data_IF_799009387851
#
_entry.id   IF_799009387851
#
_cell.length_a   1.000
_cell.length_b   1.000
_cell.length_c   1.000
_cell.angle_alpha   90.00
_cell.angle_beta   90.00
_cell.angle_gamma   90.00
#
_symmetry.space_group_name_H-M   'P 1'
#
loop_
_entity.id
_entity.type
_entity.pdbx_description
1 polymer ?
#
# COMPACT_ATOMS: atom_id res chain seq x y z
N UNK A 1 -8.37 2.05 17.34
CA UNK A 1 -8.09 3.43 16.34
C UNK A 1 -6.42 4.04 16.98
N UNK A 2 -6.52 4.74 18.18
CA UNK A 2 -4.81 5.65 18.57
C UNK A 2 -3.72 4.77 19.22
N UNK A 3 -3.97 3.10 19.06
CA UNK A 3 -2.59 2.74 20.18
C UNK A 3 -1.76 1.64 18.26
N UNK A 4 -2.30 1.23 17.61
CA UNK A 4 -1.77 0.68 16.61
C UNK A 4 -1.36 1.38 15.53
N UNK A 5 -1.83 3.38 15.44
CA UNK A 5 -0.85 3.85 15.35
C UNK A 5 0.00 4.85 15.73
N UNK A 6 0.17 4.78 16.81
CA UNK A 6 1.37 5.02 17.67
C UNK A 6 2.42 3.82 17.60
N UNK A 7 1.89 2.58 17.41
CA UNK A 7 3.09 1.30 17.02
C UNK A 7 3.44 1.77 15.56
N UNK A 8 3.04 2.34 14.56
CA UNK A 8 3.40 2.47 13.45
C UNK A 8 4.18 3.75 12.71
N UNK A 9 4.02 4.86 14.38
CA UNK A 9 4.89 5.70 14.81
C UNK A 9 6.34 5.22 14.94
N UNK A 10 6.16 4.41 15.63
CA UNK A 10 7.34 3.84 16.53
C UNK A 10 8.60 2.59 15.62
N UNK A 11 7.26 2.33 14.45
CA UNK A 11 8.21 1.43 12.88
C UNK A 11 8.87 2.40 12.52
N UNK A 12 9.08 3.99 11.98
CA UNK A 12 9.50 4.75 11.68
C UNK A 12 10.30 5.36 12.43
N UNK A 13 10.60 5.37 13.67
CA UNK A 13 11.71 5.71 14.77
C UNK A 13 12.58 4.43 14.78
N UNK A 14 12.29 3.60 14.75
CA UNK A 14 13.17 1.97 14.87
C UNK A 14 14.75 2.20 14.11
N UNK A 15 14.32 2.42 12.96
CA UNK A 15 16.11 2.91 12.75
C UNK A 15 17.02 3.70 13.40
N UNK A 16 16.35 4.46 14.23
CA UNK A 16 17.04 6.12 14.87
C UNK A 16 17.75 5.35 16.16
N UNK A 17 16.83 4.85 17.08
CA UNK A 17 16.25 4.37 18.57
C UNK A 17 16.18 3.15 18.81
N UNK A 18 16.76 1.90 17.99
CA UNK A 18 16.62 0.54 18.22
C UNK A 18 16.84 -0.01 19.12
N UNK A 19 17.12 0.67 20.62
CA UNK A 19 17.33 -0.21 22.04
C UNK A 19 15.65 0.20 22.57
N UNK A 20 15.30 1.70 22.70
CA UNK A 20 14.12 2.18 23.10
C UNK A 20 12.34 1.64 22.35
N UNK A 21 13.07 1.44 21.08
CA UNK A 21 11.75 0.87 20.29
C UNK A 21 11.55 -0.89 20.70
N UNK A 22 12.44 -1.57 20.52
CA UNK A 22 13.04 -2.78 20.99
C UNK A 22 12.22 -3.19 22.52
N UNK A 23 12.65 -2.19 23.64
CA UNK A 23 12.34 -2.22 24.82
C UNK A 23 10.29 -1.62 24.77
N UNK A 24 9.79 -1.31 24.43
CA UNK A 24 8.49 -0.93 24.33
C UNK A 24 7.80 -2.19 23.74
N UNK A 25 8.46 -2.61 22.14
CA UNK A 25 7.85 -3.54 21.61
C UNK A 25 7.92 -5.00 21.82
N UNK A 26 8.85 -5.30 22.46
CA UNK A 26 9.18 -6.74 22.98
C UNK A 26 7.90 -6.99 23.99
N UNK A 27 7.71 -6.75 24.93
CA UNK A 27 6.64 -6.81 25.62
C UNK A 27 5.08 -7.08 25.34
N UNK A 28 5.34 -6.09 24.19
CA UNK A 28 3.56 -6.06 23.42
C UNK A 28 4.05 -7.37 22.13
N UNK A 29 4.47 -7.74 22.10
CA UNK A 29 4.61 -8.78 21.07
C UNK A 29 4.33 -10.22 22.00
N UNK A 30 5.22 -10.23 23.05
CA UNK A 30 4.91 -11.16 23.86
C UNK A 30 3.65 -11.93 24.24
N UNK A 31 2.53 -10.64 24.66
CA UNK A 31 1.54 -10.42 25.43
C UNK A 31 0.64 -11.05 24.98
N UNK A 32 -0.05 -12.67 24.73
CA UNK A 32 -0.91 -13.14 24.13
C UNK A 32 -2.17 -12.93 24.31
N UNK A 33 -2.68 -12.04 25.36
CA UNK A 33 -3.79 -11.23 25.61
C UNK A 33 -3.94 -10.08 24.72
N UNK A 34 -3.22 -9.44 24.35
CA UNK A 34 -3.57 -8.31 23.04
C UNK A 34 -3.87 -8.74 21.84
N UNK A 35 -4.47 -8.59 21.14
CA UNK A 35 -5.04 -8.68 19.47
C UNK A 35 -3.94 -8.36 18.52
N UNK A 36 -4.45 -9.69 17.84
CA UNK A 36 -2.99 -10.06 17.08
C UNK A 36 -2.53 -9.16 15.65
N UNK A 37 -3.39 -8.08 15.24
CA UNK A 37 -2.81 -7.01 14.41
C UNK A 37 -2.19 -5.40 14.85
N UNK A 38 -2.64 -5.80 17.08
CA UNK A 38 -1.38 -4.88 17.57
C UNK A 38 0.19 -5.77 17.59
N UNK A 39 -0.14 -7.19 18.14
CA UNK A 39 1.39 -7.94 17.85
C UNK A 39 1.95 -8.51 16.48
N UNK A 40 1.20 -8.32 15.43
CA UNK A 40 2.09 -7.67 14.13
C UNK A 40 2.64 -6.46 14.01
N UNK A 41 1.78 -5.76 14.59
CA UNK A 41 2.15 -4.04 14.20
C UNK A 41 3.62 -3.88 15.20
N UNK A 42 3.69 -4.60 16.57
CA UNK A 42 5.35 -4.64 17.19
C UNK A 42 5.83 -5.95 16.72
N UNK A 43 5.54 -6.72 15.79
CA UNK A 43 6.53 -7.59 15.40
C UNK A 43 7.57 -6.40 14.20
N UNK A 44 6.66 -6.55 13.46
CA UNK A 44 7.12 -4.98 12.25
C UNK A 44 8.19 -4.25 13.10
N UNK A 45 7.86 -3.14 13.99
CA UNK A 45 8.59 -2.69 14.08
C UNK A 45 9.82 -3.17 15.07
N UNK A 46 9.84 -4.17 15.72
CA UNK A 46 10.83 -5.32 16.26
C UNK A 46 11.93 -5.28 14.96
N UNK A 47 11.15 -5.88 14.24
CA UNK A 47 11.98 -6.11 12.68
C UNK A 47 12.85 -4.88 11.99
N UNK A 48 11.87 -4.01 12.06
CA UNK A 48 12.80 -2.40 11.57
C UNK A 48 13.91 -2.29 12.33
N UNK A 49 13.99 -2.39 13.54
CA UNK A 49 15.45 -2.23 14.53
C UNK A 49 16.66 -3.30 14.21
N UNK A 50 16.28 -3.90 12.89
CA UNK A 50 17.50 -5.15 12.65
C UNK A 50 18.14 -5.86 14.20
N UNK A 51 16.86 -6.41 14.29
CA UNK A 51 17.27 -7.43 15.47
C UNK A 51 18.37 -8.77 15.77
N UNK A 52 19.50 -8.86 16.60
CA UNK A 52 20.24 -9.93 16.73
C UNK A 52 19.59 -11.19 16.25
N UNK A 53 20.46 -12.03 15.81
CA UNK A 53 20.33 -13.76 15.44
C UNK A 53 19.55 -14.51 16.69
N UNK A 54 19.88 -13.98 18.02
CA UNK A 54 19.36 -14.63 18.89
C UNK A 54 17.84 -14.16 19.26
N UNK A 55 17.69 -12.84 18.63
CA UNK A 55 16.15 -12.71 19.31
C UNK A 55 15.58 -13.04 17.75
N UNK A 56 16.04 -13.24 17.16
CA UNK A 56 14.89 -13.86 15.31
C UNK A 56 14.58 -15.42 16.28
N UNK A 57 15.87 -15.77 16.56
CA UNK A 57 15.61 -17.48 17.22
C UNK A 57 14.99 -17.17 17.82
N UNK A 58 14.32 -16.37 19.15
CA UNK A 58 13.47 -16.23 20.04
C UNK A 58 11.75 -16.34 19.66
N UNK A 59 11.69 -15.06 18.89
CA UNK A 59 10.74 -14.97 17.89
C UNK A 59 10.71 -16.62 17.02
N UNK A 60 11.57 -17.13 16.33
CA UNK A 60 10.88 -18.21 15.93
C UNK A 60 10.63 -19.26 16.67
N UNK A 61 11.42 -19.64 18.02
CA UNK A 61 10.84 -20.43 19.23
C UNK A 61 9.43 -19.89 19.34
N UNK A 62 8.76 -18.97 20.13
CA UNK A 62 7.86 -18.69 20.46
C UNK A 62 6.74 -19.12 19.54
N UNK A 63 7.10 -18.75 18.08
CA UNK A 63 5.53 -18.60 17.29
C UNK A 63 4.92 -20.05 16.95
N UNK A 64 5.79 -20.91 17.23
CA UNK A 64 5.60 -22.02 17.43
C UNK A 64 3.86 -22.73 18.21
N UNK A 65 4.25 -22.66 19.17
CA UNK A 65 3.31 -22.35 20.49
C UNK A 65 2.62 -21.24 20.92
N UNK A 66 2.49 -20.41 19.82
CA UNK A 66 1.59 -19.49 19.95
C UNK A 66 0.40 -19.71 19.46
N UNK A 67 -0.88 -19.62 20.31
CA UNK A 67 -2.41 -19.36 19.86
C UNK A 67 -2.92 -18.82 18.63
N UNK A 68 -2.03 -17.72 18.42
CA UNK A 68 -2.52 -16.74 17.02
C UNK A 68 -2.28 -17.29 15.71
N UNK A 69 -3.16 -18.24 15.28
CA UNK A 69 -2.83 -18.70 13.71
C UNK A 69 -2.42 -17.68 12.65
N UNK A 70 -3.53 -16.43 12.88
CA UNK A 70 -2.82 -15.39 12.35
C UNK A 70 -1.50 -14.60 12.42
N UNK A 71 -1.32 -14.34 13.32
CA UNK A 71 0.07 -14.18 13.99
C UNK A 71 1.48 -15.03 13.33
N UNK A 72 0.78 -15.82 13.67
CA UNK A 72 2.06 -17.56 13.14
C UNK A 72 2.37 -17.11 11.50
N UNK A 73 1.12 -17.12 10.70
CA UNK A 73 0.99 -17.29 8.94
C UNK A 73 1.66 -15.84 8.76
N UNK A 74 1.15 -14.68 9.28
CA UNK A 74 1.89 -13.67 9.04
C UNK A 74 3.87 -13.25 9.42
N UNK A 75 4.50 -14.02 10.56
CA UNK A 75 5.77 -14.31 10.94
C UNK A 75 6.46 -15.23 9.98
N UNK A 76 5.85 -16.26 9.64
CA UNK A 76 6.38 -17.44 8.86
C UNK A 76 6.45 -17.22 7.27
N UNK A 77 5.69 -16.29 7.15
CA UNK A 77 5.67 -15.94 5.70
C UNK A 77 6.70 -14.56 5.60
N UNK A 78 6.31 -13.63 6.40
CA UNK A 78 7.61 -12.68 6.67
C UNK A 78 8.96 -13.53 6.24
N UNK A 79 9.78 -14.28 7.44
CA UNK A 79 10.56 -15.03 7.43
C UNK A 79 11.32 -15.38 6.26
N UNK A 80 10.64 -16.28 5.53
CA UNK A 80 10.39 -17.35 4.38
C UNK A 80 10.55 -16.07 3.29
N UNK A 81 9.77 -15.16 3.33
CA UNK A 81 10.08 -14.10 1.97
C UNK A 81 11.20 -13.45 2.25
N UNK A 82 11.75 -13.24 3.14
CA UNK A 82 12.96 -11.98 3.86
C UNK A 82 14.13 -13.08 3.64
N UNK A 83 14.08 -14.74 3.70
CA UNK A 83 15.70 -15.05 3.55
C UNK A 83 15.92 -15.16 2.61
N UNK A 84 14.59 -14.95 0.98
CA UNK A 84 15.11 -15.21 -0.26
C UNK A 84 15.47 -14.00 -0.87
N UNK A 85 15.12 -13.08 -0.50
CA UNK A 85 14.95 -11.54 -0.60
C UNK A 85 16.63 -11.18 -1.40
N UNK A 86 16.89 -10.52 -2.69
CA UNK A 86 18.04 -10.28 -3.17
C UNK A 86 17.79 -8.56 -3.63
N UNK A 87 17.89 -8.84 -2.61
CA UNK A 87 17.75 -6.77 -1.83
C UNK A 87 19.07 -6.28 -0.98
N UNK A 88 20.16 -5.42 -1.23
CA UNK A 88 20.99 -4.93 -0.32
C UNK A 88 20.76 -4.37 0.45
N UNK A 89 19.93 -3.59 0.82
CA UNK A 89 18.97 -3.22 2.36
C UNK A 89 19.20 -4.10 3.52
N UNK A 90 18.52 -5.42 2.67
CA UNK A 90 18.11 -6.61 3.45
C UNK A 90 18.89 -7.82 3.55
N UNK A 91 20.35 -7.74 2.97
CA UNK A 91 21.44 -8.40 3.12
C UNK A 91 21.73 -9.42 4.20
N UNK A 92 21.61 -8.46 5.66
CA UNK A 92 22.15 -8.73 6.58
C UNK A 92 21.03 -9.46 7.47
N UNK A 93 19.99 -9.03 7.06
CA UNK A 93 18.88 -9.65 7.71
C UNK A 93 18.43 -10.98 6.65
N UNK A 94 18.30 -10.96 6.04
CA UNK A 94 18.10 -12.24 4.65
C UNK A 94 19.08 -13.26 5.51
N UNK A 95 20.44 -12.62 6.05
CA UNK A 95 21.60 -13.79 5.86
C UNK A 95 20.77 -14.63 7.33
N UNK A 96 20.71 -13.63 8.25
CA UNK A 96 19.77 -14.28 9.71
C UNK A 96 18.87 -15.23 9.91
N UNK A 97 18.07 -14.71 8.82
CA UNK A 97 16.34 -15.36 8.79
C UNK A 97 16.55 -16.71 8.21
N UNK A 98 17.78 -16.99 6.89
CA UNK A 98 18.19 -18.26 6.49
C UNK A 98 18.67 -19.57 7.43
N UNK A 99 18.90 -18.70 8.57
CA UNK A 99 19.65 -19.75 10.11
C UNK A 99 18.01 -19.81 10.86
N UNK A 100 17.31 -19.28 10.77
CA UNK A 100 16.09 -19.54 11.67
C UNK A 100 14.92 -20.13 10.71
N UNK A 101 14.98 -19.85 9.60
CA UNK A 101 13.55 -20.81 8.60
C UNK A 101 13.73 -21.88 9.40
N UNK A 102 14.80 -23.11 8.80
CA UNK A 102 15.14 -23.95 8.81
C UNK A 102 14.48 -24.46 10.50
N UNK A 103 14.20 -24.01 11.57
CA UNK A 103 13.83 -24.07 12.68
C UNK A 103 11.95 -24.86 12.12
N UNK A 104 11.64 -24.38 11.59
CA UNK A 104 10.21 -24.23 11.15
C UNK A 104 9.80 -26.09 10.18
N UNK A 105 11.06 -26.27 9.64
CA UNK A 105 10.79 -27.90 8.18
C UNK A 105 10.54 -29.07 9.07
N UNK A 106 10.35 -29.20 10.42
CA UNK A 106 9.81 -30.20 11.04
C UNK A 106 8.36 -29.70 11.59
N UNK A 107 7.88 -28.32 11.47
CA UNK A 107 6.60 -27.92 12.16
C UNK A 107 5.55 -28.31 11.11
N UNK A 108 4.48 -29.27 11.30
CA UNK A 108 3.28 -29.33 10.50
C UNK A 108 2.66 -28.17 10.37
N UNK A 109 2.04 -27.39 11.21
CA UNK A 109 1.90 -26.05 11.31
C UNK A 109 1.98 -25.38 10.13
N UNK A 110 3.67 -25.60 9.94
CA UNK A 110 4.13 -24.75 9.02
C UNK A 110 4.04 -24.88 7.68
N UNK A 111 4.01 -26.31 7.64
CA UNK A 111 4.67 -27.26 6.25
C UNK A 111 3.28 -26.45 5.21
N UNK A 112 2.06 -25.91 5.11
CA UNK A 112 1.16 -25.40 4.26
C UNK A 112 1.28 -24.40 4.19
N UNK A 113 1.18 -23.20 2.98
CA UNK A 113 1.28 -22.19 2.32
C UNK A 113 0.04 -21.67 3.06
N UNK A 114 0.07 -20.35 3.70
CA UNK A 114 -0.82 -19.56 3.96
C UNK A 114 -2.41 -19.54 3.30
N UNK A 115 -2.97 -19.77 4.33
CA UNK A 115 -4.70 -19.40 3.35
C UNK A 115 -4.99 -17.92 3.07
N UNK A 116 -5.67 -17.69 1.82
CA UNK A 116 -5.63 -16.32 1.63
C UNK A 116 -6.43 -15.79 2.39
N UNK A 117 -7.41 -16.12 3.86
CA UNK A 117 -8.00 -15.45 4.98
C UNK A 117 -7.36 -15.21 5.94
N UNK A 118 -5.58 -15.48 5.99
CA UNK A 118 -4.54 -15.66 6.69
C UNK A 118 -4.24 -14.12 6.85
N UNK A 119 -3.45 -13.36 7.24
CA UNK A 119 -2.38 -12.81 7.81
C UNK A 119 -1.27 -13.38 7.23
N UNK A 120 -0.91 -12.02 5.89
CA UNK A 120 0.51 -12.67 5.44
C UNK A 120 1.00 -11.77 4.42
N UNK A 121 2.70 -11.85 4.79
CA UNK A 121 3.60 -10.79 3.89
C UNK A 121 4.24 -11.66 2.73
N UNK A 122 3.85 -11.03 1.95
CA UNK A 122 4.41 -11.49 0.56
C UNK A 122 5.69 -10.12 -0.19
N UNK A 123 6.31 -10.97 -0.22
CA UNK A 123 7.89 -10.00 -1.13
C UNK A 123 8.60 -10.41 -2.65
N UNK A 124 8.48 -9.57 -3.33
CA UNK A 124 9.58 -10.00 -4.50
C UNK A 124 10.67 -9.03 -4.50
N UNK A 125 11.85 -9.17 -4.62
CA UNK A 125 13.09 -8.52 -4.80
C UNK A 125 13.79 -9.16 -6.10
N UNK A 126 14.65 -8.00 -6.47
CA UNK A 126 15.94 -8.13 -7.98
C UNK A 126 16.61 -7.18 -7.12
N UNK A 127 18.21 -7.17 -7.69
CA UNK A 127 19.00 -6.88 -7.66
C UNK A 127 20.28 -6.97 -9.04
N UNK A 128 20.50 -6.05 -9.48
CA UNK A 128 21.68 -6.11 -10.57
C UNK A 128 22.75 -5.52 -10.32
N UNK A 129 24.25 -6.61 -9.75
CA UNK A 129 25.18 -5.61 -9.39
C UNK A 129 25.70 -5.26 -10.48
N UNK A 130 25.81 -5.52 -11.61
CA UNK A 130 26.46 -4.86 -12.67
C UNK A 130 25.98 -3.26 -12.66
N UNK A 131 24.70 -2.99 -12.76
CA UNK A 131 24.46 -1.19 -12.63
C UNK A 131 24.23 -0.88 -10.87
N UNK A 132 24.33 -1.64 -9.92
CA UNK A 132 24.83 -1.23 -8.80
C UNK A 132 22.92 -0.94 -8.21
N UNK A 133 21.92 -1.97 -9.20
CA UNK A 133 20.18 -1.06 -9.12
C UNK A 133 19.81 -2.11 -8.35
N UNK A 134 18.47 -1.69 -7.72
CA UNK A 134 17.59 -3.07 -7.01
C UNK A 134 16.56 -2.42 -6.90
N UNK A 135 15.07 -3.38 -6.90
CA UNK A 135 14.10 -3.49 -6.47
C UNK A 135 13.75 -4.13 -5.50
N UNK A 136 12.36 -3.79 -4.40
CA UNK A 136 11.72 -4.60 -4.02
C UNK A 136 10.45 -4.14 -3.69
N UNK A 137 9.26 -5.42 -4.13
CA UNK A 137 8.10 -5.13 -3.89
C UNK A 137 7.50 -5.84 -2.93
N UNK A 138 6.48 -5.26 -1.88
CA UNK A 138 6.40 -5.80 -1.05
C UNK A 138 4.79 -5.63 -0.87
N UNK A 139 4.33 -6.80 -0.03
CA UNK A 139 2.67 -6.17 -0.02
C UNK A 139 2.67 -7.45 1.76
N UNK A 140 1.78 -6.61 2.22
CA UNK A 140 1.77 -6.77 3.65
C UNK A 140 -0.24 -6.98 3.76
N UNK A 141 -0.79 -8.11 4.26
CA UNK A 141 -2.06 -8.14 4.75
C UNK A 141 -1.92 -9.00 6.01
N UNK A 142 -3.08 -8.07 6.33
CA UNK A 142 -2.82 -8.05 7.88
C UNK A 142 -4.63 -8.37 8.31
N UNK A 143 -5.32 -9.14 8.41
CA UNK A 143 -6.51 -10.10 8.43
C UNK A 143 -6.97 -9.14 9.90
N UNK A 144 -8.52 -8.64 10.02
CA UNK A 144 -9.58 -8.13 11.31
C UNK A 144 -9.04 -9.56 11.93
N UNK A 145 -9.42 -9.18 12.85
CA UNK A 145 -10.68 -9.85 14.38
C UNK A 145 -11.26 -10.42 14.12
N UNK A 146 -12.59 -9.38 13.88
CA UNK A 146 -14.01 -9.52 14.03
C UNK A 146 -14.67 -9.56 12.45
N UNK A 147 -13.54 -9.57 11.43
CA UNK A 147 -14.30 -8.96 10.33
C UNK A 147 -13.59 -9.63 8.95
N UNK A 148 -14.11 -10.23 7.59
CA UNK A 148 -13.90 -11.23 6.50
C UNK A 148 -12.65 -9.88 6.20
N UNK A 149 -12.78 -8.74 6.16
CA UNK A 149 -11.63 -7.83 5.13
C UNK A 149 -10.89 -7.82 5.68
N UNK A 150 -9.48 -7.49 5.47
CA UNK A 150 -8.42 -7.21 5.91
C UNK A 150 -8.29 -5.51 6.83
N UNK A 151 -8.04 -5.93 8.11
CA UNK A 151 -8.04 -4.67 8.67
C UNK A 151 -6.57 -3.71 8.36
N UNK A 152 -5.65 -4.14 7.49
CA UNK A 152 -4.66 -3.46 6.78
C UNK A 152 -4.10 -4.10 5.98
N UNK A 153 -3.43 -3.48 5.04
CA UNK A 153 -3.27 -3.79 3.76
C UNK A 153 -1.90 -2.31 3.41
N UNK A 154 -0.84 -2.88 3.26
CA UNK A 154 0.43 -2.13 2.63
C UNK A 154 1.53 -2.69 1.62
N UNK A 155 0.86 -1.81 0.46
CA UNK A 155 1.71 -2.42 -0.87
C UNK A 155 2.61 -1.13 -1.14
N UNK A 156 3.85 -1.51 -0.93
CA UNK A 156 5.31 -0.74 -1.34
C UNK A 156 5.96 -1.45 -2.42
N UNK A 157 6.57 -0.17 -2.88
CA UNK A 157 7.87 -0.45 -3.51
C UNK A 157 9.29 0.44 -3.48
N UNK A 158 9.79 -0.70 -3.55
CA UNK A 158 11.22 0.68 -2.90
C UNK A 158 12.10 0.37 -3.95
N UNK A 159 13.31 1.48 -4.30
CA UNK A 159 14.02 1.26 -5.17
C UNK A 159 15.38 1.25 -4.54
N UNK A 160 16.46 0.66 -5.07
CA UNK A 160 17.86 1.00 -4.63
C UNK A 160 18.41 1.58 -5.47
N UNK A 161 19.01 2.54 -5.57
CA UNK A 161 20.40 3.31 -6.97
C UNK A 161 21.23 4.09 -5.90
N UNK A 162 22.66 3.42 -6.90
CA UNK A 162 23.87 4.15 -6.67
C UNK A 162 24.34 3.94 -5.41
N UNK A 163 25.06 3.41 -4.84
CA UNK A 163 26.21 3.69 -3.42
C UNK A 163 25.21 3.91 -2.07
N UNK A 164 24.22 2.94 -1.70
CA UNK A 164 23.24 3.10 -0.45
C UNK A 164 21.98 3.50 -0.24
N UNK A 165 21.61 3.94 -1.14
CA UNK A 165 20.79 5.24 -1.33
C UNK A 165 19.44 4.07 -1.29
N UNK A 166 18.30 3.64 -0.83
CA UNK A 166 17.25 3.38 -0.70
C UNK A 166 15.95 4.59 -0.32
N UNK A 167 15.23 4.21 -1.41
CA UNK A 167 13.84 5.56 -1.19
C UNK A 167 12.96 4.32 -1.51
N UNK A 168 11.28 5.21 -1.23
CA UNK A 168 9.97 4.20 -1.20
C UNK A 168 9.58 5.31 -2.88
N UNK A 169 9.46 4.34 -3.72
CA UNK A 169 8.91 5.08 -4.64
C UNK A 169 7.65 4.89 -4.84
N UNK A 170 6.67 4.29 -4.04
CA UNK A 170 5.61 4.08 -4.45
C UNK A 170 5.18 3.02 -3.24
N UNK A 171 4.46 3.75 -1.90
CA UNK A 171 3.65 3.00 -1.09
C UNK A 171 2.09 3.46 -0.81
N UNK A 172 1.39 2.26 -0.87
CA UNK A 172 -0.49 2.05 -0.66
C UNK A 172 -0.74 1.54 0.44
N UNK A 173 -1.32 2.45 1.51
CA UNK A 173 -1.61 1.89 2.85
C UNK A 173 -2.70 2.11 3.38
N UNK A 174 -3.77 1.49 3.19
CA UNK A 174 -4.98 1.00 3.70
C UNK A 174 -5.31 0.08 4.99
N UNK A 175 -5.81 1.48 6.28
CA UNK A 175 -6.33 0.56 7.28
C UNK A 175 -7.80 0.88 7.58
N UNK A 176 -8.44 -0.22 7.75
CA UNK A 176 -9.93 -0.11 8.02
C UNK A 176 -10.30 -0.52 9.51
N UNK A 177 -11.63 -0.14 10.14
CA UNK A 177 -12.04 -0.35 10.78
C UNK A 177 -13.93 -0.37 10.93
N UNK A 178 -14.43 -1.69 11.13
CA UNK A 178 -16.16 -1.84 11.01
C UNK A 178 -16.48 -2.07 9.61
N UNK A 179 -15.95 -1.70 8.69
CA UNK A 179 -16.11 -1.81 7.28
C UNK A 179 -16.65 -2.78 7.15
N UNK A 180 -17.24 -3.61 7.49
CA UNK A 180 -18.53 -4.99 7.18
C UNK A 180 -19.39 -3.90 7.39
N UNK A 181 -20.26 -2.91 8.07
CA UNK A 181 -20.85 -2.51 8.38
C UNK A 181 -21.37 -2.06 6.74
N UNK A 182 -20.50 -1.32 6.43
CA UNK A 182 -20.48 -0.41 4.21
C UNK A 182 -20.82 -1.64 3.97
N UNK A 183 -20.05 -2.73 3.93
CA UNK A 183 -20.27 -3.93 3.03
C UNK A 183 -21.42 -5.00 3.25
N UNK A 184 -22.34 -4.90 4.60
CA UNK A 184 -23.39 -5.31 4.81
C UNK A 184 -24.58 -4.56 4.42
N UNK A 185 -24.12 -3.71 4.35
CA UNK A 185 -25.40 -2.81 4.16
C UNK A 185 -25.34 -2.68 2.18
N UNK A 186 -24.23 -2.85 1.20
CA UNK A 186 -23.59 -2.97 -0.04
C UNK A 186 -24.60 -4.49 -0.21
N UNK A 187 -24.33 -5.11 0.44
CA UNK A 187 -24.10 -6.45 -0.32
C UNK A 187 -25.26 -7.85 0.72
N UNK A 188 -26.06 -6.99 1.47
CA UNK A 188 -26.85 -7.68 2.41
C UNK A 188 -28.05 -8.15 1.33
N UNK A 189 -28.54 -9.37 1.52
CA UNK A 189 -29.62 -9.68 1.00
C UNK A 189 -30.54 -9.09 1.02
N UNK A 190 -31.01 -7.96 0.14
CA UNK A 190 -32.43 -7.22 -0.29
C UNK A 190 -33.88 -7.93 0.05
N UNK A 191 -34.59 -8.04 0.78
CA UNK A 191 -35.57 -8.96 0.87
C UNK A 191 -36.43 -8.95 -1.19
N UNK A 192 -36.40 -10.30 -1.60
CA UNK A 192 -36.45 -10.30 -2.90
C UNK A 192 -35.54 -10.93 -3.79
N UNK A 193 -33.90 -10.99 -3.06
CA UNK A 193 -32.51 -10.75 -4.20
C UNK A 193 -31.83 -12.34 -3.87
N UNK A 194 -32.30 -13.48 -4.68
CA UNK A 194 -31.72 -14.57 -4.20
C UNK A 194 -30.22 -14.98 -4.66
N UNK A 195 -29.51 -13.63 -5.06
CA UNK A 195 -28.14 -13.36 -5.38
C UNK A 195 -27.17 -12.91 -4.01
N UNK A 196 -25.98 -13.57 -3.57
CA UNK A 196 -25.38 -13.39 -2.65
C UNK A 196 -23.83 -13.24 -2.89
N UNK A 197 -23.40 -12.41 -2.91
CA UNK A 197 -21.97 -12.10 -3.87
C UNK A 197 -20.46 -12.09 -2.64
N UNK A 198 -20.98 -12.78 -1.56
CA UNK A 198 -20.30 -14.12 -0.56
C UNK A 198 -19.65 -15.07 -1.40
N UNK A 199 -20.12 -15.35 -2.42
CA UNK A 199 -19.82 -17.05 -3.22
C UNK A 199 -18.03 -16.63 -3.33
N UNK A 200 -17.85 -15.20 -3.96
CA UNK A 200 -16.56 -14.84 -4.45
C UNK A 200 -15.53 -15.45 -3.62
N UNK A 201 -15.48 -15.52 -1.63
CA UNK A 201 -14.52 -15.31 -1.14
C UNK A 201 -14.93 -17.06 -0.35
N UNK A 202 -15.53 -17.95 -0.88
CA UNK A 202 -15.67 -18.83 -0.28
C UNK A 202 -16.64 -19.78 -0.10
N UNK A 203 -17.00 -20.40 -0.88
CA UNK A 203 -18.27 -21.43 0.01
C UNK A 203 -19.01 -21.97 1.14
N UNK A 204 -19.77 -21.04 1.78
CA UNK A 204 -19.81 -22.11 3.11
C UNK A 204 -21.70 -21.81 2.46
N UNK A 205 -21.75 -23.38 2.00
CA UNK A 205 -23.44 -24.25 1.88
C UNK A 205 -24.33 -23.32 2.56
N UNK A 206 -25.24 -22.63 2.73
CA UNK A 206 -26.49 -22.76 3.23
C UNK A 206 -27.47 -24.03 2.76
N UNK A 207 -27.60 -23.81 4.36
CA UNK A 207 -28.02 -25.08 4.14
C UNK A 207 -29.61 -24.89 3.35
N UNK A 208 -29.48 -25.80 2.31
CA UNK A 208 -30.76 -25.91 1.41
C UNK A 208 -32.41 -26.39 1.99
N UNK A 209 -32.39 -25.35 3.00
CA UNK A 209 -34.09 -25.76 3.56
C UNK A 209 -34.61 -24.29 4.10
N UNK A 210 -34.43 -23.34 3.31
CA UNK A 210 -35.00 -21.97 4.34
C UNK A 210 -35.86 -21.56 3.20
N UNK A 211 -37.24 -22.00 2.72
CA UNK A 211 -37.93 -21.59 2.23
C UNK A 211 -39.43 -21.41 2.89
N UNK A 212 -39.18 -22.27 4.66
CA UNK A 212 -40.32 -22.08 4.78
C UNK A 212 -40.68 -21.66 6.37
N UNK A 213 -39.36 -21.25 6.71
CA UNK A 213 -39.51 -21.06 8.26
C UNK A 213 -39.00 -19.06 8.27
N UNK A 214 -40.57 -18.11 7.58
CA UNK A 214 -40.57 -17.01 7.76
C UNK A 214 -41.07 -16.56 9.28
N UNK A 215 -40.35 -16.89 10.12
CA UNK A 215 -40.40 -16.35 11.41
C UNK A 215 -39.12 -16.12 12.10
N UNK A 216 -38.39 -15.24 12.09
CA UNK A 216 -37.33 -14.64 13.20
C UNK A 216 -37.48 -15.32 14.27
N UNK A 217 -37.01 -16.31 14.75
CA UNK A 217 -37.09 -17.40 15.62
C UNK A 217 -36.41 -16.37 17.01
N UNK A 218 -37.02 -15.30 17.34
CA UNK A 218 -35.97 -14.70 18.95
C UNK A 218 -35.60 -15.81 19.78
N UNK A 219 -35.40 -17.06 20.03
CA UNK A 219 -34.63 -17.81 20.88
C UNK A 219 -33.57 -17.76 20.64
N UNK A 220 -32.84 -17.62 19.21
CA UNK A 220 -31.26 -17.47 19.52
C UNK A 220 -31.22 -16.16 19.82
N UNK A 221 -30.36 -16.24 21.10
CA UNK A 221 -29.63 -15.26 21.95
C UNK A 221 -28.18 -14.82 21.09
N UNK A 222 -28.18 -14.70 20.05
CA UNK A 222 -27.54 -14.33 18.88
C UNK A 222 -27.90 -12.99 19.35
N UNK A 223 -27.05 -11.97 20.65
CA UNK A 223 -26.45 -10.37 20.57
C UNK A 223 -26.02 -10.08 19.29
N UNK A 224 -26.51 -9.08 18.57
CA UNK A 224 -26.07 -8.68 16.96
C UNK A 224 -24.83 -7.79 17.22
N UNK A 225 -23.68 -8.34 16.77
CA UNK A 225 -22.29 -7.76 16.76
C UNK A 225 -22.46 -6.80 16.98
N UNK A 226 -21.93 -6.30 17.96
CA UNK A 226 -21.62 -4.44 17.58
C UNK A 226 -20.37 -3.91 16.89
N UNK A 227 -20.76 -3.53 15.56
CA UNK A 227 -19.61 -3.03 15.19
C UNK A 227 -18.86 -2.10 15.41
N UNK A 228 -17.54 -2.33 15.07
CA UNK A 228 -17.18 -1.00 15.65
C UNK A 228 -17.53 0.50 14.54
N UNK A 229 -17.15 1.72 14.92
CA UNK A 229 -17.53 2.79 14.04
C UNK A 229 -16.74 2.71 12.81
N UNK A 230 -17.09 2.89 11.91
CA UNK A 230 -16.71 2.98 10.46
C UNK A 230 -16.20 3.57 10.24
N UNK A 231 -14.86 3.32 10.46
CA UNK A 231 -13.85 4.66 9.98
C UNK A 231 -12.76 3.25 8.79
N UNK A 232 -11.82 4.48 8.20
CA UNK A 232 -11.43 3.97 6.72
C UNK A 232 -9.99 5.09 6.61
N UNK A 233 -8.82 4.34 6.80
CA UNK A 233 -8.23 5.32 5.75
C UNK A 233 -6.84 4.88 4.82
N UNK A 234 -7.00 5.12 4.10
CA UNK A 234 -5.86 5.13 2.81
C UNK A 234 -5.16 6.34 2.53
N UNK A 235 -3.79 5.49 2.54
CA UNK A 235 -2.49 7.34 2.30
C UNK A 235 -1.85 6.17 1.00
N UNK A 236 -1.55 7.54 0.25
CA UNK A 236 -0.67 7.23 -0.98
C UNK A 236 0.48 8.42 -0.51
N UNK A 237 1.60 7.38 -0.77
CA UNK A 237 3.05 8.21 -0.56
C UNK A 237 3.54 7.93 -1.81
N UNK A 238 4.57 8.98 -2.46
CA UNK A 238 4.94 8.28 -3.85
C UNK A 238 6.44 9.02 -3.55
N UNK A 239 7.61 8.68 -3.88
CA UNK A 239 8.82 8.65 -3.38
C UNK A 239 9.06 9.44 -2.17
N UNK A 240 8.82 8.74 -1.08
CA UNK A 240 8.91 8.90 0.39
C UNK A 240 8.07 10.39 0.68
N UNK A 241 7.25 10.78 -0.01
CA UNK A 241 6.17 11.56 0.23
C UNK A 241 4.91 11.17 0.42
N UNK A 242 4.16 11.68 1.48
CA UNK A 242 2.66 11.55 1.41
C UNK A 242 1.95 12.65 0.81
N UNK A 243 0.91 11.74 -0.53
CA UNK A 243 0.53 12.53 -1.56
C UNK A 243 -0.79 12.73 -1.55
N UNK A 244 -1.48 11.88 -0.87
CA UNK A 244 -2.76 11.86 -0.77
C UNK A 244 -3.04 10.26 0.54
N UNK A 245 -4.20 11.44 1.36
CA UNK A 245 -4.81 10.71 2.47
C UNK A 245 -6.60 10.68 2.24
N UNK A 246 -6.74 9.59 2.12
CA UNK A 246 -8.76 9.43 1.88
C UNK A 246 -8.57 8.78 3.18
N UNK A 247 -9.88 9.80 4.13
CA UNK A 247 -10.30 8.97 5.06
C UNK A 247 -11.66 8.85 4.60
N UNK A 248 -12.51 8.14 5.65
CA UNK A 248 -13.88 6.97 5.42
C UNK A 248 -14.78 6.94 6.97
N UNK A 249 -15.04 7.95 6.87
CA UNK A 249 -15.41 8.55 8.70
C UNK A 249 -17.76 7.73 8.30
N UNK A 250 -17.95 7.75 9.15
CA UNK A 250 -19.69 7.54 9.82
C UNK A 250 -20.23 8.70 8.77
N UNK A 251 -19.74 9.99 8.66
CA UNK A 251 -20.51 10.59 8.17
C UNK A 251 -20.50 10.44 5.95
N UNK A 252 -20.01 9.58 5.97
CA UNK A 252 -19.40 9.14 4.32
C UNK A 252 -20.56 7.99 4.09
N UNK A 253 -20.71 7.00 5.22
CA UNK A 253 -21.80 6.16 5.84
C UNK A 253 -23.23 6.79 5.61
N UNK A 254 -23.47 7.40 6.18
CA UNK A 254 -24.88 8.43 6.50
C UNK A 254 -24.95 8.88 5.44
N UNK A 255 -24.10 9.39 4.63
CA UNK A 255 -24.84 10.29 2.64
C UNK A 255 -24.76 9.12 2.23
N UNK A 256 -24.27 8.08 2.10
CA UNK A 256 -24.64 6.61 1.40
C UNK A 256 -26.26 6.03 2.22
N UNK A 257 -26.25 6.26 3.32
CA UNK A 257 -27.53 5.28 3.69
C UNK A 257 -28.83 6.63 3.28
N UNK A 258 -28.21 8.16 3.37
CA UNK A 258 -29.44 9.01 3.01
C UNK A 258 -29.95 8.89 1.63
N UNK A 259 -28.62 8.47 0.84
CA UNK A 259 -29.64 8.10 -0.67
C UNK A 259 -30.12 6.20 -0.96
N UNK A 260 -29.98 5.99 0.15
CA UNK A 260 -30.38 4.52 0.25
C UNK A 260 -31.70 4.57 0.45
N UNK A 261 -32.61 5.91 0.96
CA UNK A 261 -34.05 6.73 0.94
C UNK A 261 -34.71 6.85 -0.25
N UNK A 262 -33.94 7.40 -1.40
CA UNK A 262 -34.65 8.09 -2.71
C UNK A 262 -34.73 7.14 -3.81
N UNK A 263 -34.04 5.76 -3.46
CA UNK A 263 -33.86 4.72 -4.69
C UNK A 263 -32.82 5.26 -6.01
N UNK A 264 -31.98 6.32 -5.32
CA UNK A 264 -30.59 6.74 -6.20
C UNK A 264 -29.38 5.51 -5.97
N UNK A 265 -28.76 4.44 -7.03
CA UNK A 265 -28.33 3.62 -6.29
C UNK A 265 -26.95 4.19 -5.94
N UNK A 266 -26.14 3.50 -5.26
CA UNK A 266 -24.67 4.09 -4.58
C UNK A 266 -23.61 4.51 -5.70
N UNK A 267 -23.82 3.66 -7.18
CA UNK A 267 -23.58 4.36 -8.22
C UNK A 267 -23.60 6.18 -8.30
N UNK A 268 -24.63 6.54 -7.90
CA UNK A 268 -24.97 7.95 -8.17
C UNK A 268 -24.09 8.91 -7.42
N UNK A 269 -24.08 8.52 -5.89
CA UNK A 269 -23.06 9.01 -4.90
C UNK A 269 -21.78 8.77 -5.24
N UNK A 270 -21.22 7.58 -5.96
CA UNK A 270 -20.15 7.64 -6.61
C UNK A 270 -19.81 8.46 -7.27
N UNK A 271 -20.59 8.80 -8.57
CA UNK A 271 -20.39 9.65 -9.55
C UNK A 271 -20.43 11.21 -9.27
N UNK A 272 -21.27 11.46 -7.97
CA UNK A 272 -21.21 12.75 -7.66
C UNK A 272 -19.75 13.07 -6.96
N UNK A 273 -19.29 12.52 -6.46
CA UNK A 273 -17.80 13.06 -6.11
C UNK A 273 -16.64 12.32 -7.06
N UNK A 274 -17.19 11.45 -8.34
CA UNK A 274 -16.26 11.79 -9.72
C UNK A 274 -16.60 12.99 -10.22
N UNK A 275 -17.89 13.82 -9.91
CA UNK A 275 -18.33 14.94 -10.97
C UNK A 275 -17.37 16.18 -10.87
N UNK A 276 -17.03 16.35 -9.34
CA UNK A 276 -16.22 17.75 -8.89
C UNK A 276 -14.83 17.77 -9.83
N UNK A 277 -14.79 18.77 -10.80
CA UNK A 277 -13.53 18.95 -11.55
C UNK A 277 -12.79 19.17 -10.73
N UNK A 278 -11.72 18.72 -10.66
CA UNK A 278 -10.18 19.01 -9.71
C UNK A 278 -8.87 19.01 -10.41
N UNK A 279 -8.38 20.04 -10.56
CA UNK A 279 -6.93 20.16 -10.55
C UNK A 279 -5.90 19.99 -9.60
N UNK A 280 -5.34 19.04 -9.51
CA UNK A 280 -4.34 18.88 -8.43
C UNK A 280 -2.66 19.09 -8.81
N UNK A 281 -2.24 19.83 -8.74
CA UNK A 281 -0.66 20.08 -9.18
C UNK A 281 0.46 19.69 -7.64
N UNK A 282 0.92 18.84 -7.38
CA UNK A 282 2.26 18.46 -6.81
C UNK A 282 3.67 18.54 -7.18
N UNK A 283 4.15 19.04 -6.39
CA UNK A 283 5.43 19.67 -6.74
C UNK A 283 6.40 19.24 -5.67
N UNK A 284 7.34 18.53 -6.22
CA UNK A 284 8.28 17.46 -4.73
C UNK A 284 9.36 17.60 -5.38
N UNK A 285 10.45 17.83 -4.52
CA UNK A 285 11.93 17.75 -4.52
C UNK A 285 12.41 16.23 -3.75
N UNK A 286 13.07 15.03 -4.61
CA UNK A 286 13.36 14.03 -4.07
C UNK A 286 14.67 14.60 -3.79
N UNK A 287 15.19 13.69 -2.15
CA UNK A 287 16.21 13.83 -2.09
C UNK A 287 17.88 14.48 -3.02
N UNK A 288 17.99 15.60 -1.87
CA UNK A 288 19.00 16.24 -3.04
C UNK A 288 20.40 15.84 -2.08
N UNK A 289 21.10 14.77 -2.64
CA UNK A 289 22.35 13.79 -2.57
C UNK A 289 23.26 15.09 -3.19
N UNK A 290 24.27 15.60 -2.09
CA UNK A 290 25.86 16.15 -2.30
C UNK A 290 26.98 15.35 -1.41
N UNK A 291 27.75 14.55 -2.05
CA UNK A 291 29.09 13.73 -1.52
C UNK A 291 29.78 15.32 -2.13
N UNK A 292 30.53 15.61 -1.42
CA UNK A 292 32.19 16.36 -1.06
C UNK A 292 32.94 15.59 -0.91
N UNK A 293 34.23 15.38 -1.31
CA UNK A 293 35.46 14.72 -1.19
C UNK A 293 36.63 15.96 -1.39
N UNK A 294 37.56 16.17 -0.07
CA UNK A 294 38.77 16.66 0.25
C UNK A 294 39.72 16.06 -0.97
N UNK A 295 40.13 16.63 -2.41
CA UNK A 295 41.08 16.10 -2.92
C UNK A 295 42.80 16.69 -2.54
N UNK A 296 43.94 15.88 -3.04
CA UNK A 296 44.98 16.46 -2.78
C UNK A 296 45.82 17.80 -3.24
N UNK A 297 44.44 18.01 -4.04
CA UNK A 297 44.58 19.59 -4.98
C UNK A 297 44.41 20.41 -3.52
N UNK A 298 43.34 20.55 -2.56
CA UNK A 298 42.95 21.15 -1.77
C UNK A 298 41.90 21.73 -2.11
N UNK A 299 41.13 20.94 -3.08
CA UNK A 299 40.24 21.87 -4.14
C UNK A 299 38.85 20.68 -3.71
N UNK A 300 37.67 21.41 -2.74
CA UNK A 300 36.77 20.58 -2.93
C UNK A 300 35.93 19.97 -3.99
N UNK A 301 36.32 18.63 -4.15
CA UNK A 301 35.31 18.15 -5.33
C UNK A 301 34.12 17.33 -4.98
N UNK A 302 32.91 17.51 -5.40
CA UNK A 302 31.56 17.27 -5.53
C UNK A 302 30.80 17.20 -6.14
N UNK A 303 29.96 16.14 -5.86
CA UNK A 303 28.92 15.15 -6.55
C UNK A 303 27.72 15.65 -6.26
N UNK A 304 26.53 16.29 -6.88
CA UNK A 304 25.27 16.30 -7.03
C UNK A 304 24.47 15.82 -7.26
N UNK A 305 23.67 15.50 -7.17
CA UNK A 305 22.65 14.69 -7.98
C UNK A 305 20.96 15.31 -6.78
N UNK A 306 20.38 16.25 -7.71
CA UNK A 306 18.64 16.57 -7.53
C UNK A 306 17.90 16.29 -8.67
N UNK A 307 16.67 15.84 -8.18
CA UNK A 307 15.52 15.19 -8.86
C UNK A 307 14.15 16.01 -8.03
N UNK A 308 13.72 16.92 -9.46
CA UNK A 308 12.08 17.83 -9.13
C UNK A 308 11.76 16.88 -9.90
N UNK A 309 10.21 16.47 -9.19
CA UNK A 309 8.99 15.56 -9.49
C UNK A 309 8.25 16.78 -9.96
N UNK A 310 7.01 16.88 -10.97
CA UNK A 310 6.08 17.49 -11.15
C UNK A 310 4.71 16.53 -11.73
N UNK A 311 4.16 16.20 -10.45
CA UNK A 311 2.88 15.58 -10.65
C UNK A 311 1.21 16.09 -11.27
N UNK A 312 0.65 16.26 -12.13
CA UNK A 312 -0.85 17.32 -12.29
C UNK A 312 -1.47 16.05 -12.80
N UNK A 313 -2.72 16.71 -12.07
CA UNK A 313 -3.69 15.77 -12.38
C UNK A 313 -5.08 16.77 -12.59
N UNK A 314 -5.66 16.69 -13.71
CA UNK A 314 -6.96 17.29 -14.25
C UNK A 314 -7.56 16.10 -14.31
N UNK A 315 -9.12 16.29 -13.47
CA UNK A 315 -9.87 15.79 -13.47
C UNK A 315 -11.15 16.38 -14.09
N UNK A 316 -11.82 15.87 -15.05
CA UNK A 316 -13.12 17.05 -15.63
C UNK A 316 -13.76 15.97 -15.54
N UNK A 317 -15.16 16.66 -15.03
CA UNK A 317 -16.62 16.29 -14.71
C UNK A 317 -16.99 15.13 -15.56
N UNK A 318 -17.49 13.97 -14.65
CA UNK A 318 -17.99 12.73 -15.68
C UNK A 318 -19.62 13.15 -16.08
N UNK A 319 -19.31 12.86 -17.48
CA UNK A 319 -20.35 13.07 -18.25
C UNK A 319 -21.59 11.69 -17.86
N UNK A 320 -22.47 11.35 -17.53
CA UNK A 320 -23.47 10.48 -17.05
C UNK A 320 -24.97 10.95 -17.77
N UNK A 321 -25.51 9.79 -19.09
CA UNK A 321 -26.87 10.16 -19.90
C UNK A 321 -27.23 8.81 -19.88
N UNK A 322 -28.81 9.13 -19.36
CA UNK A 322 -30.00 7.34 -19.10
C UNK A 322 -30.21 8.05 -20.79
N UNK A 323 -30.18 7.31 -21.81
CA UNK A 323 -31.42 7.60 -22.80
C UNK A 323 -31.73 6.18 -22.40
N UNK A 324 -32.86 6.11 -22.35
CA UNK A 324 -34.22 4.34 -22.32
C UNK A 324 -33.30 3.58 -22.61
N UNK A 325 -32.88 2.73 -22.74
CA UNK A 325 -32.17 1.13 -22.93
C UNK A 325 -30.53 1.52 -22.36
N UNK A 326 -30.05 2.39 -22.61
CA UNK A 326 -28.70 2.51 -22.74
C UNK A 326 -28.01 3.75 -21.51
N UNK A 327 -27.21 3.10 -20.97
CA UNK A 327 -26.11 3.90 -19.68
C UNK A 327 -25.08 4.44 -20.65
N UNK A 328 -24.62 6.37 -21.02
CA UNK A 328 -23.67 6.66 -21.45
C UNK A 328 -22.69 6.94 -20.58
N UNK A 329 -21.86 6.56 -20.18
CA UNK A 329 -20.88 6.90 -19.33
C UNK A 329 -19.09 7.39 -20.20
N UNK A 330 -18.91 8.64 -19.58
CA UNK A 330 -17.83 9.45 -20.21
C UNK A 330 -16.58 10.02 -19.31
N UNK A 331 -15.71 9.40 -19.14
CA UNK A 331 -14.72 10.00 -18.51
C UNK A 331 -13.67 10.90 -19.23
N UNK A 332 -13.17 11.95 -18.49
CA UNK A 332 -12.43 12.50 -19.18
C UNK A 332 -11.05 13.11 -17.92
N UNK A 333 -10.15 12.11 -18.29
CA UNK A 333 -9.30 12.59 -17.30
C UNK A 333 -7.52 13.14 -17.89
N UNK A 334 -6.62 13.41 -17.61
CA UNK A 334 -4.92 14.22 -18.28
C UNK A 334 -4.50 14.09 -17.09
N UNK A 335 -3.40 12.95 -17.23
CA UNK A 335 -2.36 12.72 -16.34
C UNK A 335 -1.39 12.94 -16.67
N UNK A 336 0.06 14.24 -16.11
CA UNK A 336 1.10 14.94 -16.64
C UNK A 336 2.02 15.07 -15.51
N UNK A 337 3.02 13.76 -15.96
CA UNK A 337 4.37 13.56 -14.93
C UNK A 337 5.82 14.03 -15.90
N UNK A 338 6.00 15.36 -14.61
CA UNK A 338 7.49 15.88 -15.61
C UNK A 338 8.12 15.41 -14.34
N UNK A 339 9.66 14.86 -14.65
CA UNK A 339 10.69 14.68 -14.21
C UNK A 339 12.05 15.13 -14.67
N UNK A 340 12.32 16.00 -13.89
CA UNK A 340 13.51 16.45 -14.55
C UNK A 340 14.91 16.27 -13.44
N UNK A 341 15.97 15.46 -13.47
CA UNK A 341 17.11 15.43 -12.58
C UNK A 341 18.52 16.14 -13.32
N UNK A 342 19.18 16.61 -12.35
CA UNK A 342 20.38 17.15 -12.58
C UNK A 342 21.34 16.36 -11.97
N UNK A 343 22.85 15.96 -12.68
CA UNK A 343 23.73 15.36 -11.86
C UNK A 343 24.95 15.92 -12.09
N UNK A 344 25.34 16.58 -10.99
CA UNK A 344 26.90 17.16 -11.61
C UNK A 344 28.13 16.93 -10.30
N UNK A 345 28.91 16.69 -11.24
CA UNK A 345 30.20 16.68 -10.35
C UNK A 345 31.69 17.97 -10.81
N UNK A 346 31.90 18.28 -9.86
CA UNK A 346 32.81 19.55 -10.28
C UNK A 346 34.08 19.47 -9.03
N UNK A 347 34.52 20.90 -9.47
CA UNK A 347 35.14 21.23 -8.19
C UNK A 347 35.20 22.38 -7.37
N UNK A 348 35.30 22.76 -6.29
CA UNK A 348 34.77 23.88 -5.93
C UNK A 348 35.94 25.22 -5.62
N UNK A 349 36.26 26.10 -6.69
CA UNK A 349 37.17 27.08 -6.49
C UNK A 349 37.13 27.87 -5.03
N UNK A 350 37.94 28.32 -4.64
CA UNK A 350 38.32 28.92 -3.09
C UNK A 350 38.29 30.50 -3.58
N UNK A 351 38.26 31.05 -4.23
CA UNK A 351 38.41 32.18 -4.86
C UNK A 351 37.07 33.02 -4.94
N UNK A 352 35.86 32.50 -5.66
CA UNK A 352 35.05 32.91 -6.33
C UNK A 352 33.93 32.46 -5.83
N UNK A 353 33.20 31.39 -4.99
CA UNK A 353 32.03 30.52 -5.05
C UNK A 353 31.65 29.68 -6.52
N UNK A 354 32.75 30.08 -7.27
CA UNK A 354 32.87 29.56 -8.29
C UNK A 354 32.96 27.90 -8.48
N UNK A 355 32.60 27.25 -9.68
CA UNK A 355 32.35 26.06 -9.72
C UNK A 355 32.78 25.15 -11.34
N UNK A 356 33.99 24.46 -11.33
CA UNK A 356 34.07 23.93 -12.77
C UNK A 356 33.55 22.56 -12.90
N UNK A 357 32.91 22.48 -13.51
CA UNK A 357 32.33 20.70 -13.89
C UNK A 357 31.57 20.39 -15.07
N UNK A 358 31.28 19.40 -14.81
CA UNK A 358 30.78 18.84 -15.98
C UNK A 358 29.16 17.71 -15.51
N UNK A 359 28.06 17.81 -16.20
CA UNK A 359 27.19 17.28 -15.61
C UNK A 359 26.34 17.04 -16.69
N UNK A 360 25.56 16.03 -16.42
CA UNK A 360 24.31 16.01 -17.48
C UNK A 360 22.59 16.28 -16.57
N UNK A 361 22.27 16.50 -17.70
CA UNK A 361 20.55 16.71 -17.20
C UNK A 361 19.63 15.95 -17.95
N UNK A 362 18.70 15.12 -17.44
CA UNK A 362 17.83 14.26 -18.26
C UNK A 362 16.21 14.98 -18.06
N UNK A 363 15.41 14.75 -18.59
CA UNK A 363 13.81 15.27 -18.47
C UNK A 363 13.26 14.05 -19.18
N UNK A 364 12.20 13.89 -18.33
CA UNK A 364 11.06 12.63 -18.87
C UNK A 364 9.74 13.34 -18.43
N UNK A 365 9.03 13.62 -18.91
CA UNK A 365 7.72 14.34 -19.50
C UNK A 365 6.81 13.42 -20.11
N UNK A 366 6.28 12.47 -18.94
CA UNK A 366 4.84 11.52 -19.46
C UNK A 366 3.47 12.51 -19.73
N UNK A 367 3.00 12.91 -20.57
CA UNK A 367 1.71 12.84 -20.89
C UNK A 367 0.20 11.93 -21.22
N UNK A 368 -0.85 11.36 -20.08
CA UNK A 368 -1.27 10.30 -20.77
C UNK A 368 -2.77 10.67 -20.60
N UNK A 369 -3.75 11.62 -21.66
CA UNK A 369 -4.59 11.72 -21.97
C UNK A 369 -5.71 10.38 -21.90
N UNK A 370 -6.02 10.22 -20.51
CA UNK A 370 -7.39 9.41 -20.67
C UNK A 370 -8.77 9.65 -21.02
N UNK A 371 -9.14 9.26 -21.97
CA UNK A 371 -10.38 9.78 -22.36
C UNK A 371 -11.04 7.99 -22.43
N UNK A 372 -11.94 7.67 -21.42
CA UNK A 372 -13.03 6.57 -21.95
C UNK A 372 -14.69 6.77 -21.81
N UNK A 373 -15.00 6.03 -22.85
CA UNK A 373 -16.47 5.93 -23.01
C UNK A 373 -16.71 4.98 -22.67
N UNK A 374 -17.77 4.19 -22.07
CA UNK A 374 -17.77 3.05 -21.93
C UNK A 374 -19.76 3.10 -21.91
N UNK A 375 -20.36 2.18 -23.03
CA UNK A 375 -21.71 2.41 -23.08
C UNK A 375 -22.09 0.88 -22.56
N UNK A 376 -23.19 0.56 -21.35
CA UNK A 376 -23.90 -0.41 -21.29
C UNK A 376 -25.36 -0.39 -21.60
N UNK A 377 -25.81 -1.60 -22.34
CA UNK A 377 -26.99 -1.54 -23.05
C UNK A 377 -27.61 -2.64 -22.03
N UNK A 378 -29.10 -2.11 -21.66
CA UNK A 378 -29.64 -2.94 -20.35
C UNK A 378 -30.24 -4.17 -21.18
N UNK A 379 -30.34 -4.52 -22.53
CA UNK A 379 -31.67 -5.18 -22.95
C UNK A 379 -30.49 -6.70 -23.38
N UNK A 380 -29.47 -5.84 -23.82
CA UNK A 380 -28.68 -7.27 -24.25
C UNK A 380 -27.39 -7.68 -23.11
N UNK A 381 -27.30 -6.87 -22.13
CA UNK A 381 -26.41 -7.05 -21.30
C UNK A 381 -25.20 -6.75 -21.60
N UNK A 382 -24.68 -5.93 -22.99
CA UNK A 382 -23.25 -6.09 -23.59
C UNK A 382 -22.78 -4.96 -23.01
N UNK A 383 -21.96 -4.65 -22.59
CA UNK A 383 -20.60 -3.79 -22.26
C UNK A 383 -20.05 -3.23 -23.57
N UNK A 384 -19.89 -2.20 -24.24
CA UNK A 384 -18.97 -1.54 -25.48
C UNK A 384 -18.24 -0.73 -24.40
N UNK A 385 -17.27 -0.78 -24.48
CA UNK A 385 -15.91 -0.09 -24.38
C UNK A 385 -15.12 0.86 -25.05
N UNK A 386 -15.24 1.75 -25.41
CA UNK A 386 -14.50 2.55 -26.23
C UNK A 386 -13.73 3.62 -25.54
N UNK A 387 -12.73 3.29 -26.34
CA UNK A 387 -11.02 3.86 -25.46
C UNK A 387 -10.54 4.04 -26.95
N UNK A 388 -10.23 5.57 -27.14
CA UNK A 388 -9.30 6.42 -28.12
C UNK A 388 -8.22 6.25 -27.83
N UNK A 389 -7.56 5.06 -28.17
CA UNK A 389 -5.69 5.10 -27.91
C UNK A 389 -5.37 6.11 -28.44
N UNK A 390 -5.18 7.62 -27.76
CA UNK A 390 -4.55 8.66 -27.43
C UNK A 390 -3.02 7.83 -26.99
N UNK A 391 -1.57 7.20 -27.79
CA UNK A 391 -0.74 6.96 -27.04
C UNK A 391 0.09 8.02 -26.10
N UNK A 392 0.34 8.00 -25.09
CA UNK A 392 1.12 8.67 -24.30
C UNK A 392 2.14 9.47 -25.14
N UNK A 393 2.55 10.57 -25.00
CA UNK A 393 3.16 11.59 -25.56
C UNK A 393 4.73 11.53 -24.70
N UNK A 394 5.50 11.07 -24.96
CA UNK A 394 6.86 10.36 -24.33
C UNK A 394 7.96 11.69 -24.40
N UNK A 395 8.45 12.84 -23.86
CA UNK A 395 9.52 13.77 -24.35
C UNK A 395 10.42 13.20 -23.22
N UNK A 396 11.34 12.51 -23.94
CA UNK A 396 12.75 12.89 -23.05
C UNK A 396 13.96 13.35 -23.88
N UNK A 397 14.46 14.19 -22.95
CA UNK A 397 15.57 15.03 -23.07
C UNK A 397 16.63 14.61 -21.98
N UNK A 398 18.08 14.61 -23.43
CA UNK A 398 19.09 14.30 -22.65
C UNK A 398 20.14 15.43 -22.94
N UNK A 399 20.73 16.06 -22.30
CA UNK A 399 21.87 17.27 -22.51
C UNK A 399 23.16 17.68 -21.80
N UNK A 400 23.93 16.93 -21.90
CA UNK A 400 25.00 17.63 -21.35
C UNK A 400 25.29 18.89 -21.38
N UNK A 401 25.92 19.36 -20.23
CA UNK A 401 25.83 20.70 -19.95
C UNK A 401 27.50 20.86 -19.33
N UNK A 402 28.43 21.34 -19.68
CA UNK A 402 29.87 22.16 -19.14
C UNK A 402 29.76 23.23 -18.76
N UNK A 403 30.18 23.44 -17.38
CA UNK A 403 30.19 24.74 -16.76
C UNK A 403 31.84 25.24 -16.24
#
# INVERSE_FOLDING_TARGET
MRRESALWALVQAAPKQPHLVRHILLPMYMNTSESHPTRIAAFVGLISTNPDLYLLHHIARRIIVDPSDQLASYVTSFFREMAKANYPCYSALARKLKHVVTLWNHVERFARKPERTRSRFGMSSTYDERYNYGGTTELSVIMSEDSYLPQSIRYAVKDYFLAGFNFDTLSITYQGWGVDRLLSGLVAPRPGSVRNMWDFFGNRRVPREAEETRRPDYTLHITPRGFETFVGNMKINIFGHTVETLQFDEKLLDAIKGTSTSGESLMGHVMSLLERERKTKHFYVTPVLVWQFPTDSGLPAFLEIRQTNFFYLNRQQATFQHEDDEFHLAFQRHYLYDTFSYTYFGFGLLSEQSYLGAGYTKRLSVSLPLNLRATYDLKNHRMRLQRPLSLPVDLVKYSLVFF
#
